data_IF_148225481728
#
_entry.id   IF_148225481728
#
_cell.length_a   1.000
_cell.length_b   1.000
_cell.length_c   1.000
_cell.angle_alpha   90.00
_cell.angle_beta   90.00
_cell.angle_gamma   90.00
#
_symmetry.space_group_name_H-M   'P 1'
#
loop_
_entity.id
_entity.type
_entity.pdbx_description
1 polymer ?
#
# COMPACT_ATOMS: atom_id res chain seq x y z
N UNK A 1 37.49 -27.56 -5.72
CA UNK A 1 37.22 -26.76 -5.34
C UNK A 1 36.42 -26.16 -6.27
N UNK A 2 35.21 -26.21 -5.64
CA UNK A 2 34.16 -25.34 -6.75
C UNK A 2 34.18 -24.01 -6.15
N UNK A 3 34.27 -22.92 -6.70
CA UNK A 3 33.79 -21.57 -6.70
C UNK A 3 32.60 -20.90 -6.99
N UNK A 4 31.87 -21.05 -6.02
CA UNK A 4 30.16 -20.10 -6.32
C UNK A 4 30.70 -18.80 -6.48
N UNK A 5 30.21 -18.91 -8.00
CA UNK A 5 30.01 -17.05 -7.85
C UNK A 5 28.86 -16.69 -8.05
N UNK A 6 28.37 -16.07 -7.18
CA UNK A 6 27.08 -15.56 -6.75
C UNK A 6 26.92 -14.97 -8.53
N UNK A 7 25.40 -15.24 -8.60
CA UNK A 7 24.73 -14.20 -10.17
C UNK A 7 24.76 -12.82 -9.37
N UNK A 8 25.38 -12.03 -10.17
CA UNK A 8 25.13 -10.73 -10.12
C UNK A 8 23.66 -10.27 -10.24
N UNK A 9 23.03 -9.76 -9.42
CA UNK A 9 21.37 -9.32 -10.02
C UNK A 9 21.75 -7.75 -10.84
N UNK A 10 21.36 -8.47 -11.77
CA UNK A 10 21.43 -7.36 -13.21
C UNK A 10 20.02 -6.69 -12.62
N UNK A 11 19.75 -5.22 -12.73
CA UNK A 11 18.12 -4.70 -12.96
C UNK A 11 17.58 -5.32 -14.49
N UNK A 12 16.32 -5.97 -15.01
CA UNK A 12 15.91 -6.02 -15.61
C UNK A 12 15.38 -4.71 -16.22
N UNK A 13 16.00 -3.25 -16.90
CA UNK A 13 14.87 -2.36 -17.38
C UNK A 13 14.06 -3.29 -18.55
N UNK A 14 12.75 -3.12 -18.89
CA UNK A 14 12.58 -3.33 -19.51
C UNK A 14 11.78 -2.36 -20.84
N UNK A 15 11.65 -2.34 -22.05
CA UNK A 15 11.59 -1.37 -22.92
C UNK A 15 10.11 -0.56 -22.49
N UNK A 16 9.64 0.42 -22.65
CA UNK A 16 8.44 1.10 -22.71
C UNK A 16 7.95 0.50 -23.45
N UNK A 17 6.41 -0.28 -23.02
CA UNK A 17 5.42 -0.42 -23.55
C UNK A 17 3.99 0.43 -24.09
N UNK A 18 3.86 1.04 -25.11
CA UNK A 18 3.18 1.92 -25.24
C UNK A 18 1.84 1.78 -25.75
N UNK A 19 1.41 0.43 -25.69
CA UNK A 19 0.49 0.03 -25.81
C UNK A 19 -0.19 -1.74 -26.05
N UNK A 20 0.17 -1.85 -24.84
CA UNK A 20 -0.11 -3.45 -24.67
C UNK A 20 0.04 -3.73 -22.84
N UNK A 21 -1.01 -4.28 -22.47
CA UNK A 21 -0.85 -4.94 -20.89
C UNK A 21 0.04 -5.37 -20.86
N UNK A 22 0.74 -5.49 -19.95
CA UNK A 22 2.14 -6.01 -19.43
C UNK A 22 1.81 -6.96 -18.61
N UNK A 23 2.06 -7.77 -18.76
CA UNK A 23 2.36 -9.27 -18.15
C UNK A 23 4.21 -9.92 -17.66
N UNK A 24 4.45 -9.76 -16.71
CA UNK A 24 6.09 -10.24 -16.18
C UNK A 24 5.83 -11.20 -15.12
N UNK A 25 6.60 -12.31 -15.04
CA UNK A 25 7.06 -13.19 -14.13
C UNK A 25 8.48 -12.82 -13.89
N UNK A 26 9.48 -12.52 -12.68
CA UNK A 26 10.83 -12.50 -12.61
C UNK A 26 11.08 -12.86 -11.36
N UNK A 27 11.93 -13.44 -10.79
CA UNK A 27 12.64 -14.28 -9.91
C UNK A 27 13.33 -13.04 -9.04
N UNK A 28 14.12 -12.08 -9.24
CA UNK A 28 15.04 -11.11 -9.65
C UNK A 28 14.43 -9.54 -9.53
N UNK A 29 15.30 -8.64 -9.13
CA UNK A 29 14.61 -7.05 -8.79
C UNK A 29 14.29 -6.67 -10.37
N UNK A 30 12.84 -6.01 -10.33
CA UNK A 30 12.74 -5.99 -12.12
C UNK A 30 12.30 -4.20 -11.88
N UNK A 31 12.11 -3.39 -12.70
CA UNK A 31 12.23 -2.45 -13.21
C UNK A 31 11.27 -2.04 -14.69
N UNK A 32 10.27 -1.37 -14.16
CA UNK A 32 9.46 -1.06 -15.57
C UNK A 32 8.35 0.13 -15.44
N UNK A 33 8.18 0.91 -16.51
CA UNK A 33 7.54 2.10 -17.18
C UNK A 33 6.59 1.63 -18.29
N UNK A 34 5.33 2.12 -17.74
CA UNK A 34 4.12 1.49 -18.67
C UNK A 34 3.27 2.48 -18.68
N UNK A 35 2.64 3.05 -19.96
CA UNK A 35 1.07 3.58 -20.03
C UNK A 35 0.13 2.81 -19.70
N UNK A 36 0.00 1.44 -19.67
CA UNK A 36 -1.10 0.97 -19.96
C UNK A 36 -0.79 -0.11 -18.66
N UNK A 37 -2.16 -0.75 -17.98
CA UNK A 37 -2.13 -1.56 -17.08
C UNK A 37 -0.80 -2.59 -17.01
N UNK A 38 -0.38 -3.09 -15.82
CA UNK A 38 0.40 -3.56 -15.27
C UNK A 38 0.36 -4.97 -14.29
N UNK A 39 0.39 -6.44 -15.18
CA UNK A 39 0.56 -7.42 -13.70
C UNK A 39 2.19 -8.05 -14.05
N UNK A 40 2.36 -8.00 -12.70
CA UNK A 40 3.26 -8.58 -12.58
C UNK A 40 3.43 -9.39 -10.84
N UNK A 41 4.13 -10.51 -11.75
CA UNK A 41 4.46 -11.42 -10.24
C UNK A 41 6.03 -11.97 -10.32
N UNK A 42 6.64 -11.39 -8.94
CA UNK A 42 7.91 -11.47 -8.31
C UNK A 42 8.56 -11.74 -7.74
N UNK A 43 9.45 -12.21 -7.07
CA UNK A 43 9.76 -12.66 -5.52
C UNK A 43 10.72 -11.75 -4.85
N UNK A 44 11.61 -10.90 -5.34
CA UNK A 44 12.36 -9.74 -4.64
C UNK A 44 11.39 -8.64 -5.09
N UNK A 45 12.63 -7.35 -5.33
CA UNK A 45 12.07 -5.86 -5.08
C UNK A 45 12.00 -5.65 -6.54
N UNK A 46 10.62 -4.78 -6.76
CA UNK A 46 9.86 -4.43 -7.87
C UNK A 46 9.89 -2.82 -7.65
N UNK A 47 10.13 -2.02 -8.46
CA UNK A 47 10.05 -0.85 -8.75
C UNK A 47 9.11 -0.48 -10.41
N UNK A 48 7.65 -0.20 -9.99
CA UNK A 48 7.36 0.49 -11.18
C UNK A 48 6.45 1.80 -11.40
N UNK A 49 6.54 2.02 -12.64
CA UNK A 49 5.83 3.77 -12.47
C UNK A 49 4.92 3.25 -14.06
N UNK A 50 3.77 3.20 -13.37
CA UNK A 50 2.48 2.99 -14.84
C UNK A 50 1.58 4.49 -14.50
N UNK A 51 0.79 4.71 -15.68
CA UNK A 51 -0.26 5.52 -15.86
C UNK A 51 -1.12 4.95 -15.05
N UNK A 52 -2.03 3.87 -15.98
CA UNK A 52 -2.58 2.80 -15.92
C UNK A 52 -2.63 1.87 -14.89
N UNK A 53 -4.03 1.27 -14.68
CA UNK A 53 -4.08 0.09 -13.44
C UNK A 53 -2.80 -0.83 -13.04
N UNK A 54 -2.42 -1.22 -11.77
CA UNK A 54 -1.23 -2.09 -11.44
C UNK A 54 -1.75 -2.69 -10.82
N UNK A 55 -1.43 -4.14 -11.14
CA UNK A 55 -1.87 -5.31 -9.99
C UNK A 55 -0.25 -5.98 -10.09
N UNK A 56 0.02 -6.49 -8.32
CA UNK A 56 0.98 -6.94 -8.24
C UNK A 56 0.72 -8.08 -7.47
N UNK A 57 1.93 -8.86 -7.30
CA UNK A 57 2.27 -10.18 -6.41
C UNK A 57 3.77 -10.12 -6.16
N UNK A 58 3.56 -9.90 -4.48
CA UNK A 58 5.19 -10.30 -4.04
C UNK A 58 5.38 -10.79 -3.50
N UNK A 59 6.73 -11.27 -2.92
CA UNK A 59 7.41 -11.91 -1.55
C UNK A 59 7.87 -10.67 -0.47
N UNK A 60 8.65 -10.10 -1.29
CA UNK A 60 9.48 -9.09 -0.69
C UNK A 60 9.28 -7.47 -0.99
N UNK A 61 10.09 -6.65 -1.45
CA UNK A 61 9.64 -5.04 -1.07
C UNK A 61 9.08 -4.85 -2.59
N UNK A 62 8.10 -3.10 -2.40
CA UNK A 62 7.60 -2.65 -3.97
C UNK A 62 7.57 -1.30 -3.70
N UNK A 63 8.01 -0.73 -4.62
CA UNK A 63 8.11 0.82 -5.15
C UNK A 63 7.44 0.74 -5.84
N UNK A 64 6.11 1.78 -5.95
CA UNK A 64 4.76 1.71 -7.46
C UNK A 64 4.77 3.12 -7.40
N UNK A 65 4.57 4.05 -8.33
CA UNK A 65 3.94 5.11 -8.75
C UNK A 65 3.08 4.65 -9.74
N UNK A 66 1.76 5.38 -9.30
CA UNK A 66 0.83 5.04 -10.42
C UNK A 66 -0.38 5.98 -10.85
N UNK A 67 -0.97 6.71 -11.30
CA UNK A 67 -2.00 7.50 -11.71
C UNK A 67 -3.31 7.08 -11.33
N UNK A 68 -3.83 5.50 -11.68
CA UNK A 68 -5.33 5.31 -11.55
C UNK A 68 -4.93 3.75 -10.09
N UNK A 69 -5.76 2.78 -10.95
CA UNK A 69 -6.21 2.07 -9.57
C UNK A 69 -4.96 1.13 -9.53
N UNK A 70 -4.38 0.78 -7.90
CA UNK A 70 -3.89 0.53 -7.14
C UNK A 70 -3.76 -1.18 -6.81
N UNK A 71 -3.57 -2.99 -7.64
CA UNK A 71 -3.98 -3.72 -6.20
C UNK A 71 -2.87 -4.59 -6.32
N UNK A 72 -2.14 -4.90 -5.03
CA UNK A 72 -1.30 -5.53 -4.54
C UNK A 72 -1.58 -6.74 -3.27
N UNK A 73 -0.81 -7.98 -3.68
CA UNK A 73 -0.67 -8.40 -2.44
C UNK A 73 0.32 -9.02 -2.53
N UNK A 74 1.51 -9.02 -1.12
CA UNK A 74 2.62 -9.19 -0.94
C UNK A 74 2.66 -9.49 1.31
N UNK A 75 4.27 -10.00 0.85
CA UNK A 75 4.11 -10.29 2.20
C UNK A 75 4.91 -9.29 3.35
N UNK A 76 5.81 -8.45 2.41
CA UNK A 76 7.07 -7.74 3.23
C UNK A 76 6.35 -5.62 3.15
N UNK A 77 7.50 -5.14 2.92
CA UNK A 77 7.71 -3.82 2.98
C UNK A 77 6.97 -3.40 1.69
N UNK A 78 6.46 -2.16 1.71
CA UNK A 78 5.18 -1.68 0.94
C UNK A 78 5.91 0.13 0.41
N UNK A 79 5.79 0.81 -0.36
CA UNK A 79 5.44 2.12 -0.69
C UNK A 79 5.03 2.38 -2.16
N UNK A 80 3.85 3.04 -1.72
CA UNK A 80 2.85 3.30 -2.62
C UNK A 80 2.43 4.60 -2.82
N UNK A 81 2.40 5.42 -4.06
CA UNK A 81 1.79 6.40 -4.61
C UNK A 81 1.22 6.63 -5.47
N UNK A 82 -0.51 6.64 -5.19
CA UNK A 82 -1.56 6.47 -6.37
C UNK A 82 -2.11 8.02 -6.32
N UNK A 83 -2.47 8.50 -7.39
CA UNK A 83 -2.86 10.06 -7.60
C UNK A 83 -4.08 10.38 -7.74
N UNK A 84 -5.14 9.40 -8.19
CA UNK A 84 -6.57 9.78 -8.90
C UNK A 84 -7.42 8.22 -8.50
N UNK A 85 -6.94 7.34 -8.05
CA UNK A 85 -8.33 6.28 -7.95
C UNK A 85 -7.78 5.34 -6.86
N UNK A 86 -8.95 4.40 -6.49
CA UNK A 86 -8.47 3.42 -5.89
C UNK A 86 -6.94 2.55 -5.49
N UNK A 87 -6.70 2.43 -4.16
CA UNK A 87 -5.96 1.85 -3.99
C UNK A 87 -6.02 0.81 -2.48
N UNK A 88 -6.06 -0.66 -3.42
CA UNK A 88 -6.54 -1.97 -2.56
C UNK A 88 -4.95 -2.80 -2.10
N UNK A 89 -4.84 -2.65 -0.99
CA UNK A 89 -3.34 -3.45 -0.64
C UNK A 89 -3.92 -4.55 0.67
N UNK A 90 -3.30 -5.67 0.09
CA UNK A 90 -3.36 -7.31 1.17
C UNK A 90 -1.31 -7.03 1.34
N UNK A 91 -1.23 -6.79 2.82
CA UNK A 91 0.09 -7.43 2.95
C UNK A 91 0.31 -8.29 4.59
N UNK A 92 1.09 -8.97 4.78
CA UNK A 92 0.98 -9.96 5.55
C UNK A 92 2.29 -9.55 6.96
N UNK A 93 3.74 -8.52 6.78
CA UNK A 93 4.66 -8.64 7.11
C UNK A 93 5.21 -7.10 7.27
N UNK A 94 5.70 -6.29 7.97
CA UNK A 94 6.65 -5.44 8.16
C UNK A 94 5.57 -3.85 8.20
N UNK A 95 5.58 -3.33 6.90
CA UNK A 95 5.60 -1.71 6.88
C UNK A 95 5.26 -0.86 5.73
N UNK A 96 4.02 -1.07 5.77
CA UNK A 96 2.84 -0.30 4.70
C UNK A 96 2.76 1.12 4.90
N UNK A 97 3.65 2.43 3.91
CA UNK A 97 3.52 3.64 3.70
C UNK A 97 2.99 3.92 1.92
N UNK A 98 1.55 4.40 2.54
CA UNK A 98 0.86 4.86 1.66
C UNK A 98 0.52 6.33 1.23
N UNK A 99 1.08 6.92 -0.29
CA UNK A 99 0.04 7.68 -0.60
C UNK A 99 -0.97 7.93 -1.54
N UNK A 100 -2.43 8.51 -1.00
CA UNK A 100 -3.28 8.30 -2.12
C UNK A 100 -3.95 10.02 -2.31
N UNK A 101 -4.69 9.97 -3.14
CA UNK A 101 -5.90 10.51 -3.00
C UNK A 101 -7.19 10.25 -2.73
N UNK A 102 -7.71 9.00 -3.13
CA UNK A 102 -9.38 8.31 -3.23
C UNK A 102 -9.04 7.55 -2.26
N UNK A 103 -9.85 6.71 -2.43
CA UNK A 103 -10.48 5.70 -1.54
C UNK A 103 -9.00 4.76 -1.34
N UNK A 104 -8.59 4.30 -0.12
CA UNK A 104 -7.66 3.43 0.87
C UNK A 104 -8.18 2.52 0.96
N UNK A 105 -8.25 0.90 0.48
CA UNK A 105 -8.53 -0.08 1.19
C UNK A 105 -7.42 -1.11 1.68
N UNK A 106 -6.68 -1.38 3.18
CA UNK A 106 -5.76 -2.02 3.28
C UNK A 106 -5.93 -3.12 4.22
N UNK A 107 -5.69 -4.49 4.01
CA UNK A 107 -5.53 -5.24 5.07
C UNK A 107 -4.33 -5.68 4.99
N UNK A 108 -3.98 -5.77 6.62
CA UNK A 108 -2.56 -6.32 7.09
C UNK A 108 -1.89 -6.49 8.81
N UNK A 109 -1.36 -7.33 8.61
CA UNK A 109 -0.67 -7.56 10.20
C UNK A 109 0.22 -7.04 10.92
N UNK A 110 0.49 -5.61 10.27
CA UNK A 110 1.63 -5.34 10.91
C UNK A 110 1.48 -3.04 10.71
N UNK A 111 2.47 -2.72 10.97
CA UNK A 111 2.73 -0.81 10.94
C UNK A 111 2.46 -0.58 10.02
N UNK A 112 1.45 0.57 10.06
CA UNK A 112 0.85 1.35 8.93
C UNK A 112 1.01 2.89 9.01
N UNK A 113 1.78 3.58 7.51
CA UNK A 113 1.22 5.14 7.50
C UNK A 113 0.51 5.02 6.06
N UNK A 114 -0.27 6.01 6.58
CA UNK A 114 -1.58 6.30 5.49
C UNK A 114 -1.25 7.93 5.47
N UNK A 115 -1.67 8.41 4.24
CA UNK A 115 -1.87 10.05 3.65
C UNK A 115 -2.72 9.81 2.45
N UNK A 116 -3.92 10.04 2.95
CA UNK A 116 -5.34 10.26 2.26
C UNK A 116 -5.79 11.29 1.67
N UNK A 117 -6.73 11.96 0.94
CA UNK A 117 -6.52 13.36 0.84
C UNK A 117 -8.43 13.07 0.79
N UNK A 118 -8.60 12.30 0.15
CA UNK A 118 -10.01 12.46 -0.67
C UNK A 118 -10.99 11.18 -0.63
N UNK A 119 -12.29 11.38 -0.10
CA UNK A 119 -13.06 10.22 -0.27
C UNK A 119 -13.44 9.49 1.21
N UNK A 120 -12.54 7.69 1.26
CA UNK A 120 -12.65 6.89 2.05
C UNK A 120 -11.62 6.06 2.49
N UNK A 121 -11.07 5.95 3.51
CA UNK A 121 -10.32 5.14 4.09
C UNK A 121 -10.60 4.01 5.28
N UNK A 122 -10.55 2.93 4.33
CA UNK A 122 -10.72 1.78 5.50
C UNK A 122 -9.43 0.82 5.54
N UNK A 123 -9.27 0.75 6.98
CA UNK A 123 -8.32 -0.50 7.15
C UNK A 123 -8.61 -1.08 8.49
N UNK A 124 -7.68 -2.85 8.00
CA UNK A 124 -8.06 -3.54 9.06
C UNK A 124 -6.50 -4.01 9.66
N UNK A 125 -6.15 -3.24 10.39
CA UNK A 125 -4.74 -3.75 11.25
C UNK A 125 -4.83 -5.28 12.33
N UNK A 126 -4.04 -5.88 12.50
CA UNK A 126 -3.49 -6.31 13.66
C UNK A 126 -2.12 -6.27 13.69
N UNK A 127 -1.71 -5.99 14.99
CA UNK A 127 -0.42 -5.55 15.43
C UNK A 127 0.39 -4.56 15.26
N UNK A 128 1.09 -3.39 16.16
CA UNK A 128 2.49 -2.41 16.10
C UNK A 128 1.33 -1.41 16.51
N UNK A 129 1.16 -0.65 14.89
CA UNK A 129 0.79 0.92 15.16
C UNK A 129 0.41 1.07 13.65
N UNK A 130 -1.13 2.18 13.76
CA UNK A 130 -1.87 2.27 12.55
C UNK A 130 -1.31 4.28 12.84
N UNK A 131 -1.17 4.74 11.89
CA UNK A 131 -1.08 6.46 11.84
C UNK A 131 -1.62 6.54 10.19
N UNK A 132 -2.96 7.47 10.86
CA UNK A 132 -3.41 7.88 9.36
C UNK A 132 -3.47 9.59 9.45
N UNK A 133 -3.27 9.98 8.08
CA UNK A 133 -3.98 11.71 8.02
C UNK A 133 -4.65 11.67 6.88
N UNK A 134 -5.80 11.81 6.59
CA UNK A 134 -6.53 12.24 5.99
C UNK A 134 -7.89 13.62 6.15
N UNK A 135 -8.45 14.20 5.13
CA UNK A 135 -9.62 14.95 5.23
C UNK A 135 -11.00 14.30 5.30
N UNK A 136 -11.25 13.26 4.28
CA UNK A 136 -12.51 12.72 4.52
C UNK A 136 -13.13 11.58 5.51
N UNK A 137 -13.55 10.67 5.38
CA UNK A 137 -14.05 9.47 5.97
C UNK A 137 -13.13 8.37 6.69
N UNK A 138 -13.11 7.63 7.72
CA UNK A 138 -12.51 6.88 8.11
C UNK A 138 -13.35 5.74 9.26
N UNK A 139 -12.50 4.25 8.40
CA UNK A 139 -13.18 3.23 9.60
C UNK A 139 -11.55 2.35 9.33
N UNK A 140 -11.73 2.29 10.86
CA UNK A 140 -10.37 1.56 11.15
C UNK A 140 -11.03 0.46 12.11
N UNK A 141 -10.53 -0.92 11.79
CA UNK A 141 -10.63 -2.08 13.02
C UNK A 141 -9.07 -2.66 12.82
N UNK A 142 -8.75 -2.66 14.28
CA UNK A 142 -7.27 -2.67 15.07
C UNK A 142 -7.74 -3.32 15.95
N UNK A 143 -6.33 -4.17 16.72
CA UNK A 143 -5.65 -5.17 17.56
C UNK A 143 -4.76 -5.27 17.71
N UNK A 144 -4.46 -4.82 19.48
CA UNK A 144 -3.20 -5.11 20.19
C UNK A 144 -1.89 -4.25 19.23
N UNK A 145 -3.21 -2.43 18.92
CA UNK A 145 -2.37 -1.74 18.38
C UNK A 145 -2.49 -0.29 19.45
N UNK A 146 -1.29 0.82 18.22
CA UNK A 146 -1.37 2.04 18.80
C UNK A 146 -2.11 2.91 17.64
N UNK A 147 -2.93 3.27 17.81
CA UNK A 147 -4.15 3.80 16.97
C UNK A 147 -3.92 5.58 16.68
N UNK A 148 -3.34 6.09 15.79
CA UNK A 148 -3.04 7.58 15.48
C UNK A 148 -4.09 8.37 14.08
N UNK A 149 -4.78 9.06 14.81
CA UNK A 149 -5.34 9.52 13.44
C UNK A 149 -5.42 10.70 13.50
N UNK A 150 -5.11 11.68 12.23
CA UNK A 150 -5.24 13.21 12.29
C UNK A 150 -6.38 13.07 11.15
N UNK A 151 -7.95 13.47 11.20
CA UNK A 151 -8.83 13.82 10.41
C UNK A 151 -9.08 15.23 10.02
N UNK A 152 -10.05 15.17 8.80
CA UNK A 152 -10.24 17.05 8.83
C UNK A 152 -11.79 17.11 8.88
N UNK A 153 -12.63 16.55 8.45
CA UNK A 153 -13.89 16.83 7.67
C UNK A 153 -15.09 15.72 7.33
N UNK A 154 -15.25 14.85 7.84
CA UNK A 154 -16.23 13.76 7.50
C UNK A 154 -16.83 13.05 9.08
N UNK A 155 -16.14 11.28 9.10
CA UNK A 155 -16.35 10.81 9.96
C UNK A 155 -15.45 9.94 10.70
N UNK A 156 -15.13 9.47 11.92
CA UNK A 156 -14.55 8.84 12.23
C UNK A 156 -14.82 7.79 13.03
N UNK A 157 -14.76 6.59 12.37
CA UNK A 157 -15.13 5.23 12.93
C UNK A 157 -13.97 3.86 13.53
N UNK A 158 -13.76 4.18 14.93
CA UNK A 158 -12.93 3.05 15.41
C UNK A 158 -13.23 1.82 15.66
N UNK A 159 -12.85 0.53 15.38
CA UNK A 159 -13.13 -0.59 16.83
C UNK A 159 -11.57 -1.05 16.43
N UNK A 160 -11.60 -1.30 18.01
CA UNK A 160 -10.17 -0.85 18.43
C UNK A 160 -10.06 -2.12 19.77
N UNK A 161 -9.19 -3.14 19.74
CA UNK A 161 -9.32 -4.12 21.24
C UNK A 161 -7.72 -4.14 21.84
N UNK A 162 -7.51 -3.70 23.06
CA UNK A 162 -6.62 -3.74 23.75
C UNK A 162 -5.72 -2.81 23.27
N UNK A 163 -5.84 -1.42 22.62
CA UNK A 163 -5.43 -0.60 21.48
C UNK A 163 -5.03 1.01 22.42
N UNK A 164 -3.99 1.65 22.24
CA UNK A 164 -3.95 2.76 22.61
C UNK A 164 -4.39 3.80 21.22
N UNK A 165 -5.21 4.47 21.65
CA UNK A 165 -6.16 5.80 20.78
C UNK A 165 -5.98 6.77 20.66
N UNK A 166 -5.40 7.52 19.70
CA UNK A 166 -5.48 8.78 20.01
C UNK A 166 -5.96 9.40 18.55
N UNK A 167 -6.55 10.44 18.73
CA UNK A 167 -7.68 10.93 17.59
C UNK A 167 -7.70 13.02 18.04
N UNK A 168 -7.11 13.30 16.40
CA UNK A 168 -6.96 14.90 16.57
C UNK A 168 -8.77 15.13 15.07
N UNK A 169 -9.18 15.44 15.48
CA UNK A 169 -10.35 15.79 13.99
C UNK A 169 -11.05 17.18 14.86
N UNK A 170 -10.82 17.55 13.43
CA UNK A 170 -11.74 19.22 13.48
C UNK A 170 -13.28 19.09 13.23
N UNK A 171 -13.83 18.42 13.02
CA UNK A 171 -15.72 18.14 12.95
C UNK A 171 -15.99 17.28 13.00
N UNK A 172 -17.42 16.66 13.47
CA UNK A 172 -18.00 15.82 12.85
C UNK A 172 -18.08 14.06 13.20
N UNK A 173 -18.96 13.52 12.97
CA UNK A 173 -19.53 12.39 13.84
C UNK A 173 -18.31 11.74 14.36
N UNK A 174 -18.05 11.08 15.54
CA UNK A 174 -16.89 10.19 16.09
C UNK A 174 -17.70 8.96 16.61
N UNK A 175 -17.35 7.75 16.40
CA UNK A 175 -18.04 6.67 16.99
C UNK A 175 -16.42 5.74 17.31
N UNK A 176 -16.22 5.44 18.45
CA UNK A 176 -15.18 4.59 19.42
C UNK A 176 -15.86 3.45 20.00
N UNK A 177 -15.44 2.17 19.21
CA UNK A 177 -15.84 1.33 20.11
C UNK A 177 -14.69 0.34 20.91
N UNK A 178 -14.79 0.15 21.82
CA UNK A 178 -13.53 -0.50 22.40
C UNK A 178 -14.26 -1.71 23.05
#
# INVERSE_FOLDING_TARGET
MFTTTRPQAVPFTLPRYTDDSVRITACDSVRITADDSVRITARDSVRITATDSVRITMSDSVRITASDSVRITMSDSVRITAREDSVRITARQDSVRITARDSVRITMDDSVRITAHDDSVRITAQDESVRITMDDSVRITAHDDSVRITAHDDSVRITAHDDSVRITARRDDFTLAA
#
